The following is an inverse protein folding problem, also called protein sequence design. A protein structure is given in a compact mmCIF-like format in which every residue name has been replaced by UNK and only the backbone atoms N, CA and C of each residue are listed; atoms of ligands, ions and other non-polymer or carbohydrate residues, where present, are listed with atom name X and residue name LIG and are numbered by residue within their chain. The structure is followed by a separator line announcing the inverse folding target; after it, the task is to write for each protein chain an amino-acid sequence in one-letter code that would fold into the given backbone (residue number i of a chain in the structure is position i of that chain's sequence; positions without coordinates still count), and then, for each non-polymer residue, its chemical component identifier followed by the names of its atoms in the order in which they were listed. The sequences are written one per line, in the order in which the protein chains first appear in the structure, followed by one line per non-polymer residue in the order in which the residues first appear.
data_IF_799356684319
#
_entry.id   IF_799356684319
#
_cell.length_a   1.000
_cell.length_b   1.000
_cell.length_c   1.000
_cell.angle_alpha   90.00
_cell.angle_beta   90.00
_cell.angle_gamma   90.00
#
_symmetry.space_group_name_H-M   'P 1'
#
loop_
_entity.id
_entity.type
_entity.pdbx_description
1 polymer ?
#
# COMPACT_ATOMS: atom_id res chain seq x y z
N UNK A 1 5.61 -1.64 15.54
CA UNK A 1 6.80 -0.75 14.67
C UNK A 1 5.92 0.65 14.34
N UNK A 2 4.62 1.21 13.94
CA UNK A 2 3.99 1.87 13.49
C UNK A 2 4.32 3.29 14.72
N UNK A 3 3.98 2.90 15.90
CA UNK A 3 3.85 3.92 16.56
C UNK A 3 5.33 4.57 16.85
N UNK A 4 6.24 3.88 17.13
CA UNK A 4 7.70 4.21 18.02
C UNK A 4 8.40 4.52 16.95
N UNK A 5 8.94 3.75 15.71
CA UNK A 5 9.72 3.55 14.45
C UNK A 5 9.00 4.79 13.67
N UNK A 6 7.79 4.87 13.04
CA UNK A 6 7.34 6.12 11.71
C UNK A 6 7.38 4.71 10.88
N UNK A 7 7.65 3.48 10.51
CA UNK A 7 7.79 2.98 9.85
C UNK A 7 6.74 2.40 8.95
N UNK A 8 5.40 3.53 8.24
CA UNK A 8 4.38 3.49 8.26
C UNK A 8 4.60 4.43 7.07
N UNK A 9 4.00 3.58 5.51
CA UNK A 9 4.06 4.17 3.80
C UNK A 9 2.72 4.05 3.90
N UNK A 10 2.03 5.48 3.28
CA UNK A 10 0.41 5.42 2.58
C UNK A 10 0.67 6.40 0.63
N UNK A 11 -0.25 5.85 0.39
CA UNK A 11 -0.12 6.69 -0.86
C UNK A 11 -1.78 6.13 -1.47
N UNK A 12 -2.21 7.47 -1.97
CA UNK A 12 -2.98 7.44 -2.86
C UNK A 12 -3.02 7.45 -4.38
N UNK A 13 -3.87 6.42 -5.15
CA UNK A 13 -3.81 5.93 -5.63
C UNK A 13 -5.05 6.06 -7.34
N UNK A 14 -4.79 6.40 -8.40
CA UNK A 14 -6.50 6.34 -9.22
C UNK A 14 -6.46 4.77 -9.41
N UNK A 15 -8.00 5.11 -9.97
CA UNK A 15 -8.67 3.80 -10.17
C UNK A 15 -8.42 2.80 -11.25
N UNK A 16 -6.83 2.97 -11.71
CA UNK A 16 -5.94 2.42 -12.92
C UNK A 16 -4.65 1.70 -12.16
N UNK A 17 -4.82 1.77 -10.88
CA UNK A 17 -3.58 1.89 -9.79
C UNK A 17 -2.03 3.10 -10.02
N UNK A 18 -2.30 4.02 -10.63
CA UNK A 18 -1.58 4.61 -10.85
C UNK A 18 -1.03 5.94 -9.65
N UNK A 19 -0.11 5.74 -8.85
CA UNK A 19 0.53 6.72 -8.11
C UNK A 19 -0.01 8.20 -7.95
N UNK A 20 -0.83 8.81 -7.19
CA UNK A 20 -1.02 10.33 -7.27
C UNK A 20 -0.28 10.88 -6.37
N UNK A 21 -0.32 10.75 -4.91
CA UNK A 21 0.35 10.79 -4.11
C UNK A 21 1.21 10.16 -2.90
N UNK A 22 1.81 10.40 -2.31
CA UNK A 22 2.21 9.59 -1.17
C UNK A 22 2.86 10.09 0.34
N UNK A 23 2.67 9.55 1.61
CA UNK A 23 3.52 10.08 2.65
C UNK A 23 4.56 10.42 2.56
N UNK A 24 5.19 12.00 3.06
CA UNK A 24 6.69 12.28 2.91
C UNK A 24 7.15 11.21 4.05
N UNK A 25 6.61 10.67 5.08
CA UNK A 25 7.69 9.58 6.09
C UNK A 25 7.64 7.85 5.43
N UNK A 26 7.32 8.06 3.92
CA UNK A 26 7.88 6.72 3.36
C UNK A 26 9.09 6.01 3.29
N UNK A 27 9.70 5.31 3.52
CA UNK A 27 10.92 4.61 2.88
C UNK A 27 10.78 4.24 1.77
N UNK A 28 11.54 4.56 0.72
CA UNK A 28 11.92 4.56 -1.27
C UNK A 28 11.49 3.13 -1.50
N UNK A 29 11.97 1.75 -0.87
CA UNK A 29 11.82 0.79 -0.64
C UNK A 29 10.66 0.23 -0.61
N UNK A 30 9.59 0.69 0.19
CA UNK A 30 8.07 0.78 0.60
C UNK A 30 7.28 0.90 -1.03
N UNK A 31 7.46 2.24 -1.19
CA UNK A 31 6.89 3.38 -1.65
C UNK A 31 6.88 2.80 -3.34
N UNK A 32 8.09 2.08 -3.92
CA UNK A 32 8.01 1.78 -5.31
C UNK A 32 7.44 0.43 -5.14
N UNK A 33 7.79 -0.32 -4.27
CA UNK A 33 7.11 -1.46 -4.16
C UNK A 33 5.61 -1.69 -4.17
N UNK A 34 4.94 -0.77 -3.20
CA UNK A 34 3.52 -0.58 -3.30
C UNK A 34 3.05 -0.48 -4.21
N UNK A 35 3.85 0.17 -5.13
CA UNK A 35 2.94 0.81 -6.20
C UNK A 35 2.97 -0.57 -7.60
N UNK A 36 3.66 -1.18 -7.45
CA UNK A 36 3.57 -2.71 -7.70
C UNK A 36 2.39 -3.37 -7.42
N UNK A 37 2.51 -3.26 -5.77
CA UNK A 37 1.32 -4.56 -5.27
C UNK A 37 0.38 -3.94 -5.45
N UNK A 38 -0.36 -2.71 -5.71
CA UNK A 38 -1.58 -2.16 -6.00
C UNK A 38 -1.82 -3.32 -6.85
N UNK A 39 -1.08 -2.87 -8.31
CA UNK A 39 -1.08 -3.18 -9.80
C UNK A 39 -2.13 -5.14 -9.80
N UNK A 40 -0.89 -5.62 -8.68
CA UNK A 40 -1.45 -6.82 -8.36
C UNK A 40 -2.47 -7.19 -7.82
N UNK A 41 -3.10 -6.19 -7.34
CA UNK A 41 -4.39 -6.52 -5.99
C UNK A 41 -5.28 -6.17 -7.51
N UNK A 42 -5.36 -5.42 -8.30
CA UNK A 42 -6.28 -4.75 -9.00
C UNK A 42 -6.36 -6.17 -10.53
N UNK A 43 -5.06 -6.50 -10.42
CA UNK A 43 -5.22 -7.83 -11.27
C UNK A 43 -6.24 -9.38 -10.51
N UNK A 44 -5.95 -9.10 -9.10
CA UNK A 44 -6.67 -10.22 -8.88
C UNK A 44 -8.05 -9.94 -8.03
N UNK A 45 -8.25 -8.96 -7.94
CA UNK A 45 -9.63 -8.53 -7.40
C UNK A 45 -10.14 -7.32 -8.34
N UNK A 46 -10.63 -7.67 -9.44
CA UNK A 46 -11.48 -6.55 -10.56
C UNK A 46 -12.30 -5.52 -9.70
N UNK A 47 -12.45 -4.52 -9.68
CA UNK A 47 -12.98 -3.27 -9.32
C UNK A 47 -14.82 -3.75 -9.44
N UNK A 48 -15.39 -4.75 -10.07
CA UNK A 48 -16.55 -5.00 -9.93
C UNK A 48 -16.80 -6.07 -8.47
N UNK A 49 -15.77 -6.34 -8.14
CA UNK A 49 -15.58 -7.51 -7.13
C UNK A 49 -15.33 -7.06 -5.89
N UNK A 50 -15.49 -5.44 -6.09
CA UNK A 50 -15.00 -4.79 -4.28
C UNK A 50 -16.29 -3.77 -4.12
N UNK A 51 -16.60 -4.50 -2.51
CA UNK A 51 -17.15 -3.18 -1.78
C UNK A 51 -16.88 -2.71 -1.33
N UNK A 52 -17.72 -1.34 -0.88
CA UNK A 52 -17.44 -0.52 0.36
C UNK A 52 -17.06 -0.89 1.34
N UNK A 53 -16.04 -1.17 2.20
CA UNK A 53 -15.50 -1.68 3.58
C UNK A 53 -14.56 -2.62 3.35
N UNK A 54 -14.51 -2.84 2.08
CA UNK A 54 -13.35 -3.95 1.81
C UNK A 54 -12.00 -3.63 1.93
N UNK A 55 -11.11 -4.72 2.70
CA UNK A 55 -9.53 -4.63 2.76
C UNK A 55 -8.86 -5.60 2.39
N UNK A 56 -7.80 -5.26 1.30
CA UNK A 56 -6.81 -6.50 1.31
C UNK A 56 -5.97 -6.30 1.69
N UNK A 57 -4.95 -7.64 1.58
CA UNK A 57 -3.63 -7.57 2.17
C UNK A 57 -3.00 -8.72 1.59
N UNK A 58 -1.57 -8.80 1.81
CA UNK A 58 -0.49 -9.46 0.90
C UNK A 58 0.63 -9.16 2.16
N UNK A 59 1.67 -9.90 2.24
CA UNK A 59 2.73 -9.75 2.79
C UNK A 59 3.70 -10.95 1.86
N UNK A 60 3.55 -10.99 0.82
CA UNK A 60 3.84 -11.97 -0.35
C UNK A 60 5.59 -11.43 -1.06
N UNK A 61 6.59 -11.61 -1.10
CA UNK A 61 7.80 -11.25 -1.32
C UNK A 61 7.48 -11.02 -2.79
N UNK A 62 7.13 -11.74 -3.67
CA UNK A 62 6.95 -11.87 -5.29
C UNK A 62 5.80 -10.96 -5.68
N UNK A 63 5.04 -10.45 -4.91
CA UNK A 63 3.93 -9.70 -5.31
C UNK A 63 3.77 -8.60 -4.35
N UNK A 64 4.07 -8.10 -3.52
CA UNK A 64 4.11 -7.19 -2.50
C UNK A 64 5.46 -6.46 -2.63
N UNK A 65 6.25 -6.56 -1.20
CA UNK A 65 7.52 -5.61 -1.00
C UNK A 65 8.93 -6.03 -0.92
N UNK A 66 9.03 -7.64 -1.54
CA UNK A 66 10.48 -8.05 -1.17
C UNK A 66 10.74 -9.14 -0.20
N UNK A 67 9.94 -8.73 1.07
CA UNK A 67 9.99 -9.64 1.82
C UNK A 67 9.41 -9.85 2.72
N UNK A 68 8.95 -10.86 3.79
CA UNK A 68 7.50 -11.21 4.40
C UNK A 68 7.30 -10.34 5.39
N UNK A 69 8.12 -9.82 5.86
CA UNK A 69 7.48 -8.80 6.96
C UNK A 69 7.22 -7.76 7.02
N UNK A 70 6.73 -7.15 5.27
CA UNK A 70 6.04 -6.16 4.88
C UNK A 70 4.48 -6.24 4.94
N UNK A 71 3.50 -5.81 5.19
CA UNK A 71 2.03 -6.25 5.06
C UNK A 71 1.81 -5.03 4.17
N UNK A 72 1.09 -5.22 2.96
CA UNK A 72 0.75 -3.97 2.43
C UNK A 72 -0.78 -4.59 2.03
N UNK A 73 -1.54 -3.07 2.48
CA UNK A 73 -3.02 -2.94 2.42
C UNK A 73 -3.30 -2.28 1.56
N UNK A 74 -4.96 -2.80 0.65
CA UNK A 74 -5.37 -1.84 -0.06
C UNK A 74 -7.15 -1.80 -0.09
N UNK A 75 -7.20 -0.58 0.16
CA UNK A 75 -8.70 -0.26 0.84
C UNK A 75 -9.01 1.00 -0.79
N UNK A 76 -10.03 0.23 -1.64
CA UNK A 76 -11.10 0.80 -2.15
C UNK A 76 -11.77 1.80 -1.70
N UNK A 77 -11.59 3.18 -2.18
CA UNK A 77 -12.52 4.32 -1.59
C UNK A 77 -13.71 4.66 -2.74
N UNK A 78 -14.67 4.49 -2.16
CA UNK A 78 -15.94 4.70 -2.84
C UNK A 78 -16.81 6.11 -2.78
N UNK A 79 -17.83 6.36 -3.81
CA UNK A 79 -18.69 7.45 -3.67
C UNK A 79 -20.12 6.65 -4.54
N UNK A 80 -21.07 6.66 -3.77
CA UNK A 80 -21.91 5.61 -4.23
C UNK A 80 -21.65 4.31 -4.95
N UNK A 81 -22.11 3.37 -5.51
CA UNK A 81 -21.53 2.64 -6.05
C UNK A 81 -20.26 2.27 -6.93
N UNK A 82 -19.34 3.41 -7.32
CA UNK A 82 -18.08 3.32 -7.52
C UNK A 82 -16.82 3.83 -6.79
N UNK A 83 -15.90 2.85 -7.55
CA UNK A 83 -14.75 3.04 -6.80
C UNK A 83 -14.06 4.55 -7.26
N UNK A 84 -13.32 4.97 -6.57
CA UNK A 84 -12.72 6.02 -6.85
C UNK A 84 -11.76 6.85 -6.66
N UNK A 85 -10.85 5.92 -5.89
CA UNK A 85 -9.29 5.97 -5.52
C UNK A 85 -9.14 4.55 -5.06
N UNK A 86 -8.04 4.38 -4.43
CA UNK A 86 -7.12 3.22 -3.87
C UNK A 86 -6.24 4.16 -2.74
N UNK A 87 -6.80 3.65 -1.48
CA UNK A 87 -5.66 3.87 -0.38
C UNK A 87 -4.64 2.91 -0.25
N UNK A 88 -4.09 2.71 -0.04
CA UNK A 88 -2.88 1.88 0.29
C UNK A 88 -1.32 2.01 1.19
N UNK A 89 -1.20 1.12 1.97
CA UNK A 89 -0.15 1.26 2.92
C UNK A 89 0.59 0.02 3.47
N UNK A 90 1.77 0.25 3.68
CA UNK A 90 2.71 -0.54 4.21
C UNK A 90 3.32 -0.71 5.25
N UNK A 91 3.32 -1.54 6.22
CA UNK A 91 4.47 -1.42 7.65
C UNK A 91 5.28 -2.70 7.79
N UNK A 92 6.29 -2.34 7.97
CA UNK A 92 7.35 -3.72 8.97
C UNK A 92 6.79 -3.70 9.99
N UNK A 93 5.71 -5.42 9.89
CA UNK A 93 6.03 -6.09 11.50
C UNK A 93 7.21 -6.52 11.76
N UNK A 94 6.88 -6.70 13.22
CA UNK A 94 8.23 -6.99 14.59
C UNK A 94 8.61 -8.42 13.83
N UNK A 95 7.20 -9.00 13.58
CA UNK A 95 7.66 -10.74 13.44
C UNK A 95 6.62 -11.64 12.31
N UNK A 96 7.18 -12.35 12.04
CA UNK A 96 6.08 -13.36 10.49
C UNK A 96 6.69 -14.96 11.39
N UNK A 97 6.66 -15.05 12.56
CA UNK A 97 7.45 -16.67 12.40
C UNK A 97 8.67 -16.96 11.64
N UNK A 98 8.67 -18.42 11.31
CA UNK A 98 9.74 -18.96 10.56
C UNK A 98 10.79 -18.88 11.71
N UNK A 99 12.29 -18.59 11.04
CA UNK A 99 13.52 -18.36 11.59
C UNK A 99 13.60 -17.46 12.11
N UNK A 100 12.62 -16.21 12.11
CA UNK A 100 12.86 -14.58 12.13
C UNK A 100 14.06 -13.96 11.11
N UNK A 101 14.40 -12.77 11.34
CA UNK A 101 14.96 -11.67 10.89
C UNK A 101 16.31 -12.37 10.65
N UNK A 102 16.59 -13.33 9.48
CA UNK A 102 18.53 -14.35 9.77
C UNK A 102 18.52 -13.78 8.18
N UNK A 103 19.57 -14.15 7.48
CA UNK A 103 20.42 -14.35 6.31
C UNK A 103 20.27 -16.11 5.89
N UNK A 104 20.18 -16.92 7.20
CA UNK A 104 20.48 -18.43 7.39
C UNK A 104 19.29 -18.98 7.27
N UNK A 105 18.04 -18.80 6.50
CA UNK A 105 17.06 -19.30 5.70
C UNK A 105 17.61 -19.97 4.55
N UNK A 106 17.27 -20.87 4.10
CA UNK A 106 17.76 -21.66 2.57
C UNK A 106 16.49 -21.14 1.77
N UNK A 107 15.22 -20.99 2.55
CA UNK A 107 14.51 -20.97 1.27
C UNK A 107 13.51 -20.07 2.48
N UNK A 108 12.25 -19.58 1.51
CA UNK A 108 11.12 -18.68 1.79
C UNK A 108 10.04 -19.15 2.81
N UNK A 109 9.88 -20.89 2.58
CA UNK A 109 9.05 -21.67 3.61
C UNK A 109 9.79 -21.84 5.32
N UNK A 110 11.05 -21.26 5.50
CA UNK A 110 11.57 -21.18 6.56
C UNK A 110 11.28 -19.46 7.07
N UNK A 111 11.28 -18.45 6.72
CA UNK A 111 11.47 -17.57 6.58
C UNK A 111 10.09 -16.96 7.82
N UNK A 112 9.00 -17.56 7.30
CA UNK A 112 7.56 -17.48 8.47
C UNK A 112 6.16 -17.84 7.14
N UNK A 113 5.19 -16.90 8.35
CA UNK A 113 4.32 -16.86 7.39
C UNK A 113 3.62 -15.85 6.16
N UNK A 114 3.24 -16.20 4.81
CA UNK A 114 2.94 -16.09 3.85
C UNK A 114 1.81 -15.81 3.64
N UNK A 115 1.35 -14.80 3.49
CA UNK A 115 0.14 -14.38 3.20
C UNK A 115 -0.29 -14.32 1.91
N UNK A 116 -1.18 -14.87 0.93
CA UNK A 116 -1.06 -14.10 -0.65
C UNK A 116 -1.97 -12.94 -0.93
N UNK A 117 -2.55 -12.59 -1.82
CA UNK A 117 -3.18 -11.58 -1.83
C UNK A 117 -4.63 -12.09 -1.62
N UNK A 118 -5.14 -11.93 -0.41
CA UNK A 118 -6.50 -12.16 0.30
C UNK A 118 -7.38 -10.82 0.42
N UNK A 119 -8.33 -10.98 0.97
CA UNK A 119 -9.55 -10.02 1.47
C UNK A 119 -9.39 -10.33 3.69
N UNK A 120 -8.67 -9.28 3.96
CA UNK A 120 -8.33 -9.05 4.95
C UNK A 120 -10.07 -8.66 6.58
N UNK A 121 -10.71 -7.47 5.31
CA UNK A 121 -11.74 -6.87 5.94
C UNK A 121 -12.76 -6.86 5.00
N UNK A 122 -13.70 -7.74 4.64
CA UNK A 122 -15.13 -7.26 3.88
C UNK A 122 -16.22 -6.88 4.32
N UNK A 123 -16.86 -5.38 3.41
CA UNK A 123 -17.89 -5.11 4.13
C UNK A 123 -17.66 -4.75 5.77
N UNK A 124 -16.70 -4.15 6.21
CA UNK A 124 -16.31 -3.55 7.15
C UNK A 124 -16.18 -4.62 8.48
N UNK A 125 -16.54 -5.77 8.17
CA UNK A 125 -16.00 -7.43 9.08
C UNK A 125 -15.07 -7.89 8.69
N UNK A 126 -14.04 -7.63 9.56
CA UNK A 126 -12.86 -8.04 9.87
C UNK A 126 -13.01 -9.62 10.04
N UNK A 127 -11.40 -10.62 8.89
CA UNK A 127 -11.59 -11.88 8.98
C UNK A 127 -11.00 -12.06 10.21
N UNK A 128 -11.18 -12.56 11.02
CA UNK A 128 -10.51 -12.85 12.66
C UNK A 128 -9.68 -14.33 12.91
N UNK A 129 -10.21 -15.17 11.52
CA UNK A 129 -9.36 -16.69 11.33
C UNK A 129 -8.20 -16.02 10.65
N UNK A 130 -8.00 -15.40 9.61
CA UNK A 130 -6.92 -14.88 9.19
C UNK A 130 -5.25 -13.84 10.53
N UNK A 131 -6.72 -13.11 11.03
CA UNK A 131 -6.01 -13.02 11.90
C UNK A 131 -5.54 -13.74 12.87
N UNK A 132 -5.98 -14.93 13.19
CA UNK A 132 -5.55 -15.75 14.19
C UNK A 132 -4.57 -16.39 13.69
N UNK A 133 -4.20 -16.66 12.82
CA UNK A 133 -3.22 -17.55 11.18
C UNK A 133 -2.17 -16.96 11.84
N UNK A 134 -2.29 -15.74 11.47
CA UNK A 134 -0.89 -14.56 11.57
C UNK A 134 -0.68 -14.36 13.22
N UNK A 135 -1.29 -14.25 14.03
CA UNK A 135 -0.84 -14.05 15.25
C UNK A 135 -0.48 -15.55 15.37
N UNK A 136 -1.05 -16.82 15.35
CA UNK A 136 -0.76 -18.09 16.11
C UNK A 136 0.95 -18.53 15.50
N UNK A 137 1.26 -17.49 14.78
CA UNK A 137 2.72 -17.64 13.68
C UNK A 137 3.89 -16.79 13.99
N UNK A 138 3.57 -15.83 14.87
CA UNK A 138 4.37 -14.79 16.06
C UNK A 138 4.87 -15.17 16.95
N UNK A 139 5.64 -14.27 17.34
CA UNK A 139 6.21 -13.81 18.84
C UNK A 139 5.60 -13.14 19.67
N UNK A 140 5.31 -12.20 19.10
CA UNK A 140 4.69 -10.89 19.13
C UNK A 140 3.56 -10.48 18.86
N UNK A 141 2.21 -11.68 19.14
CA UNK A 141 1.59 -11.48 18.27
C UNK A 141 0.45 -9.96 19.04
N UNK A 142 0.62 -9.79 19.67
CA UNK A 142 -0.46 -8.17 20.07
C UNK A 142 0.31 -6.99 19.53
N UNK A 143 1.48 -7.06 19.30
CA UNK A 143 2.04 -5.84 18.46
C UNK A 143 1.97 -6.01 17.01
N UNK A 144 2.11 -7.55 16.33
CA UNK A 144 1.16 -7.62 14.88
C UNK A 144 0.40 -7.41 14.65
N UNK A 145 -0.49 -8.08 15.18
CA UNK A 145 -2.47 -7.15 14.73
C UNK A 145 -2.31 -6.40 15.66
N UNK A 146 -1.95 -5.12 16.03
CA UNK A 146 -1.76 -3.76 16.42
C UNK A 146 -0.97 -3.15 15.19
N UNK A 147 0.04 -3.35 14.56
CA UNK A 147 0.36 -3.02 13.54
C UNK A 147 -0.46 -3.59 11.99
N UNK A 148 -1.07 -4.49 12.20
CA UNK A 148 -2.05 -4.80 10.94
C UNK A 148 -3.23 -3.75 10.98
N UNK A 149 -4.16 -3.39 12.46
CA UNK A 149 -4.88 -2.84 12.68
C UNK A 149 -4.64 -1.23 12.03
N UNK A 150 -3.39 -1.08 12.59
CA UNK A 150 -2.76 0.19 11.95
C UNK A 150 -3.02 1.18 10.73
N UNK A 151 -2.66 -0.28 9.67
CA UNK A 151 -3.08 -0.28 8.27
C UNK A 151 -3.61 -0.13 7.91
N UNK A 152 -4.95 -0.41 8.28
CA UNK A 152 -6.47 -0.87 8.14
C UNK A 152 -7.24 0.97 8.31
N UNK A 153 -6.70 1.25 9.51
CA UNK A 153 -6.92 2.31 10.36
C UNK A 153 -6.10 3.38 9.63
N UNK A 154 -5.37 3.55 9.08
CA UNK A 154 -4.39 4.55 8.01
C UNK A 154 -5.29 4.45 6.77
N UNK A 155 -5.54 3.35 6.01
CA UNK A 155 -6.31 4.26 4.71
C UNK A 155 -7.34 4.12 5.24
N UNK A 156 -8.82 4.34 5.91
CA UNK A 156 -9.97 4.47 6.15
C UNK A 156 -9.85 6.01 7.02
N UNK A 157 -8.66 6.48 7.50
CA UNK A 157 -8.31 8.01 7.53
C UNK A 157 -8.30 8.85 6.28
N UNK A 158 -7.31 8.15 5.80
CA UNK A 158 -7.06 9.06 4.60
C UNK A 158 -8.23 8.89 3.11
N UNK A 159 -8.80 7.92 3.15
CA UNK A 159 -10.29 8.02 2.81
C UNK A 159 -11.29 8.55 2.90
N UNK A 160 -11.27 9.38 4.16
CA UNK A 160 -12.39 10.37 5.41
C UNK A 160 -11.81 11.38 4.78
N UNK A 161 -10.42 11.99 4.81
CA UNK A 161 -9.91 13.06 4.87
C UNK A 161 -10.23 13.12 3.01
N UNK A 162 -9.70 12.41 1.72
CA UNK A 162 -10.13 12.29 0.87
C UNK A 162 -11.35 12.83 0.25
N UNK A 163 -12.96 11.84 0.66
CA UNK A 163 -14.17 12.63 0.48
C UNK A 163 -14.26 13.57 1.19
N UNK A 164 -13.82 14.27 1.96
CA UNK A 164 -14.04 15.79 2.71
C UNK A 164 -13.20 16.31 1.74
N UNK A 165 -11.82 16.76 1.27
CA UNK A 165 -11.46 17.56 0.34
C UNK A 165 -12.09 17.20 -1.10
N UNK A 166 -12.49 16.35 -1.78
CA UNK A 166 -13.78 16.44 -2.48
C UNK A 166 -15.21 17.22 -2.77
N UNK A 167 -15.60 16.44 -1.74
CA UNK A 167 -16.77 17.58 -1.18
C UNK A 167 -16.51 19.45 -0.80
N UNK A 168 -15.57 19.66 -0.45
CA UNK A 168 -14.70 21.30 -0.21
C UNK A 168 -14.32 21.73 -0.86
N UNK A 169 -13.85 20.99 -2.16
CA UNK A 169 -13.70 21.50 -3.86
C UNK A 169 -14.59 21.77 -4.95
N UNK A 170 -15.83 20.85 -4.54
CA UNK A 170 -16.65 20.70 -5.15
C UNK A 170 -16.35 19.53 -6.79
N UNK A 171 -15.50 18.42 -6.31
CA UNK A 171 -15.12 17.65 -7.17
C UNK A 171 -15.46 16.58 -7.63
N UNK A 172 -16.29 16.55 -8.69
CA UNK A 172 -17.21 15.21 -9.12
C UNK A 172 -16.35 14.29 -10.01
N UNK A 173 -15.66 14.68 -10.62
CA UNK A 173 -14.44 14.11 -11.71
C UNK A 173 -13.61 13.99 -11.15
N UNK A 174 -13.02 12.84 -10.89
CA UNK A 174 -11.39 12.56 -10.18
C UNK A 174 -10.56 12.66 -11.53
N UNK A 175 -10.59 12.36 -12.50
CA UNK A 175 -9.86 12.26 -13.55
C UNK A 175 -8.76 13.17 -14.21
N UNK A 176 -10.09 14.76 -14.15
CA UNK A 176 -8.86 15.48 -14.10
C UNK A 176 -7.92 16.00 -13.40
N UNK A 177 -8.38 15.71 -11.64
CA UNK A 177 -7.06 15.80 -11.07
C UNK A 177 -5.96 14.94 -11.12
N UNK A 178 -6.05 13.72 -11.29
CA UNK A 178 -5.54 12.42 -11.70
C UNK A 178 -4.29 12.53 -12.84
N UNK A 179 -5.26 13.02 -13.88
CA UNK A 179 -4.67 13.72 -15.10
C UNK A 179 -3.53 14.74 -14.87
N UNK A 180 -3.74 15.31 -14.28
CA UNK A 180 -3.18 17.08 -13.99
C UNK A 180 -1.82 16.95 -12.69
N UNK A 181 -2.31 16.06 -12.16
CA UNK A 181 -0.73 15.89 -11.25
C UNK A 181 -0.04 14.85 -11.78
N UNK A 182 -0.29 13.30 -12.58
CA UNK A 182 0.51 13.05 -13.57
C UNK A 182 0.94 13.71 -14.01
N UNK A 183 0.48 14.44 -15.18
CA UNK A 183 0.96 14.81 -16.54
C UNK A 183 1.95 16.15 -16.18
N UNK A 184 1.73 17.26 -14.85
CA UNK A 184 2.86 17.52 -14.00
C UNK A 184 3.88 17.24 -13.20
N UNK A 185 3.60 15.83 -12.64
CA UNK A 185 4.85 15.19 -12.63
C UNK A 185 5.70 15.12 -13.75
N UNK A 186 4.89 14.15 -14.77
CA UNK A 186 6.00 13.98 -15.65
C UNK A 186 6.64 14.91 -17.07
N UNK A 187 5.78 16.59 -16.85
CA UNK A 187 6.67 17.47 -17.27
C UNK A 187 7.83 18.11 -16.42
N UNK A 188 7.47 17.75 -15.10
CA UNK A 188 8.67 18.55 -14.02
C UNK A 188 9.80 17.57 -14.26
N UNK A 189 9.71 16.23 -14.46
CA UNK A 189 10.58 15.11 -14.54
C UNK A 189 11.44 15.16 -16.01
N UNK A 190 10.45 15.42 -17.10
CA UNK A 190 11.67 15.88 -18.14
C UNK A 190 12.00 17.03 -18.33
N UNK A 191 11.50 17.86 -17.33
CA UNK A 191 12.36 18.93 -17.45
C UNK A 191 13.74 18.96 -16.35
N UNK A 192 13.34 18.23 -15.25
CA UNK A 192 14.99 17.45 -14.67
C UNK A 192 15.39 17.53 -15.59
N UNK A 193 15.29 15.96 -16.41
CA UNK A 193 16.32 15.49 -17.20
C UNK A 193 16.68 16.18 -18.38
N UNK A 194 16.23 17.06 -18.76
CA UNK A 194 16.59 17.69 -19.67
C UNK A 194 17.45 18.54 -19.07
N UNK A 195 17.68 19.38 -18.14
CA UNK A 195 18.97 19.97 -17.41
C UNK A 195 20.00 18.93 -16.95
N UNK A 196 19.68 17.82 -16.35
CA UNK A 196 20.87 16.63 -16.47
C UNK A 196 21.57 16.32 -17.58
N UNK A 197 21.00 16.51 -18.93
CA UNK A 197 21.71 16.22 -20.17
C UNK A 197 22.89 17.15 -20.38
N UNK A 198 22.60 18.35 -19.71
CA UNK A 198 23.73 19.51 -20.58
C UNK A 198 24.66 19.36 -19.26
N UNK A 199 24.44 18.78 -17.76
CA UNK A 199 25.80 18.21 -16.83
C UNK A 199 26.78 17.12 -17.16
N UNK A 200 26.24 16.66 -18.61
CA UNK A 200 27.03 14.96 -18.78
C UNK A 200 27.60 15.55 -19.97
N UNK A 201 27.57 16.48 -20.64
CA UNK A 201 28.71 16.56 -22.42
C UNK A 201 30.22 16.24 -21.43
N UNK A 202 30.98 15.07 -22.20
CA UNK A 202 32.28 14.85 -21.54
C UNK A 202 32.80 16.39 -21.98
N UNK A 203 33.75 16.81 -21.24
CA UNK A 203 34.97 18.14 -21.67
C UNK A 203 35.74 17.32 -22.69
N UNK A 204 35.86 17.70 -23.59
CA UNK A 204 37.07 17.14 -24.52
C UNK A 204 38.11 17.85 -24.46
#
# INVERSE_FOLDING_TARGET
MVREAGDLSAGVYNVQGEMLAQAVTGTPGHVNTMAMAVSHFLERFPLRSMKPGDVFVTNDPWMGTGHLFDYVMVTPAFRGDQVVAFFASTCHVTDVGGRGFTADANSIYEEGVLIPHMRIRSQDLVNDELLAIIAGNSRNPIEVIGDIRSLISCNDAGIRRFDSMMLEFGLENRESLSAHILESSTRAMRMLSGRCRTAFTPRR
#
